data_IF_710254095588
#
_entry.id   IF_710254095588
#
_cell.length_a   1.000
_cell.length_b   1.000
_cell.length_c   1.000
_cell.angle_alpha   90.00
_cell.angle_beta   90.00
_cell.angle_gamma   90.00
#
_symmetry.space_group_name_H-M   'P 1'
#
loop_
_entity.id
_entity.type
_entity.pdbx_description
1 polymer ?
#
# COMPACT_ATOMS: atom_id res chain seq x y z
N UNK A 1 -28.98 -31.08 3.81
CA UNK A 1 -27.82 -31.09 3.06
C UNK A 1 -28.56 -30.21 1.94
N UNK A 2 -27.77 -29.05 1.52
CA UNK A 2 -28.68 -28.26 0.62
C UNK A 2 -29.68 -26.90 0.84
N UNK A 3 -29.35 -26.17 1.75
CA UNK A 3 -30.88 -25.36 1.50
C UNK A 3 -30.50 -24.14 2.61
N UNK A 4 -29.61 -23.11 2.30
CA UNK A 4 -29.55 -21.72 2.34
C UNK A 4 -27.97 -21.14 1.64
N UNK A 5 -28.58 -21.13 0.53
CA UNK A 5 -27.23 -19.70 0.08
C UNK A 5 -28.18 -18.83 -0.24
N UNK A 6 -28.34 -17.67 1.02
CA UNK A 6 -28.75 -16.31 0.49
C UNK A 6 -28.55 -15.48 -0.58
N UNK A 7 -29.44 -15.41 -1.41
CA UNK A 7 -28.87 -14.53 -2.60
C UNK A 7 -28.12 -13.05 -1.98
N UNK A 8 -26.52 -13.00 -1.68
CA UNK A 8 -26.56 -11.77 -1.32
C UNK A 8 -26.40 -10.73 -1.91
N UNK A 9 -27.87 -9.90 -2.09
CA UNK A 9 -28.07 -8.75 -3.16
C UNK A 9 -26.80 -7.96 -3.56
N UNK A 10 -25.93 -7.93 -4.16
CA UNK A 10 -25.24 -6.86 -4.83
C UNK A 10 -26.02 -5.84 -4.82
N UNK A 11 -26.05 -5.01 -3.96
CA UNK A 11 -26.59 -3.39 -4.30
C UNK A 11 -25.63 -2.90 -5.44
N UNK A 12 -26.34 -2.82 -6.65
CA UNK A 12 -25.21 -1.70 -7.35
C UNK A 12 -25.46 -0.48 -6.66
N UNK A 13 -24.24 -0.56 -5.52
CA UNK A 13 -23.86 0.65 -5.44
C UNK A 13 -23.11 2.02 -6.19
N UNK A 14 -23.61 3.02 -6.76
CA UNK A 14 -23.09 4.03 -7.55
C UNK A 14 -21.60 3.82 -7.53
N UNK A 15 -20.89 4.09 -8.93
CA UNK A 15 -19.69 4.03 -8.78
C UNK A 15 -18.80 5.05 -8.05
N UNK A 16 -19.51 5.66 -7.70
CA UNK A 16 -18.72 6.76 -6.90
C UNK A 16 -18.56 6.15 -4.79
N UNK A 17 -19.54 5.47 -4.93
CA UNK A 17 -19.17 5.19 -3.68
C UNK A 17 -18.00 4.65 -3.27
N UNK A 18 -17.88 4.51 -1.87
CA UNK A 18 -16.36 4.20 -1.05
C UNK A 18 -16.02 2.73 -1.04
N UNK A 19 -14.75 2.50 -1.22
CA UNK A 19 -14.20 0.78 -0.97
C UNK A 19 -15.39 0.77 1.00
N UNK A 20 -15.00 1.67 1.55
CA UNK A 20 -15.32 1.25 2.72
C UNK A 20 -16.77 1.14 2.86
N UNK A 21 -17.96 1.80 1.91
CA UNK A 21 -19.05 2.27 1.82
C UNK A 21 -19.55 0.48 1.03
N UNK A 22 -18.67 0.35 0.00
CA UNK A 22 -18.72 -1.34 -0.80
C UNK A 22 -18.48 -2.34 0.47
N UNK A 23 -17.83 -2.37 1.53
CA UNK A 23 -17.61 -3.37 2.16
C UNK A 23 -18.46 -3.47 3.36
N UNK A 24 -19.20 -2.51 3.09
CA UNK A 24 -20.61 -2.79 4.41
C UNK A 24 -21.78 -3.50 4.27
N UNK A 25 -21.29 -4.84 5.01
CA UNK A 25 -22.14 -5.87 4.62
C UNK A 25 -21.47 -7.32 3.66
N UNK A 26 -20.12 -6.95 3.42
CA UNK A 26 -19.18 -7.69 3.26
C UNK A 26 -18.91 -8.54 4.39
N UNK A 27 -18.49 -9.73 5.16
CA UNK A 27 -18.09 -10.09 6.29
C UNK A 27 -16.49 -10.15 5.87
N UNK A 28 -15.22 -9.33 5.94
CA UNK A 28 -14.07 -9.64 6.00
C UNK A 28 -14.25 -10.98 7.23
N UNK A 29 -13.75 -12.12 6.52
CA UNK A 29 -12.63 -13.25 7.57
C UNK A 29 -11.70 -12.70 7.84
N UNK A 30 -11.72 -12.92 9.46
CA UNK A 30 -10.74 -12.63 10.09
C UNK A 30 -9.31 -13.51 10.47
N UNK A 31 -8.82 -13.89 10.69
CA UNK A 31 -7.66 -14.81 10.84
C UNK A 31 -8.06 -16.29 11.59
N UNK A 32 -9.11 -16.20 12.37
CA UNK A 32 -9.62 -17.42 13.02
C UNK A 32 -10.74 -17.66 12.08
N UNK A 33 -11.10 -17.62 11.01
CA UNK A 33 -12.25 -17.75 10.18
C UNK A 33 -12.01 -18.32 9.35
N UNK A 34 -10.41 -18.44 8.67
CA UNK A 34 -9.56 -18.99 7.94
C UNK A 34 -9.11 -20.43 8.21
N UNK A 35 -9.04 -20.34 9.63
CA UNK A 35 -8.59 -21.70 10.31
C UNK A 35 -9.61 -22.61 10.95
N UNK A 36 -11.26 -22.13 10.87
CA UNK A 36 -12.48 -22.56 11.61
C UNK A 36 -12.60 -23.44 9.55
N UNK A 37 -11.88 -23.03 8.06
CA UNK A 37 -12.85 -23.07 7.38
C UNK A 37 -11.89 -24.37 6.64
N UNK A 38 -10.57 -25.08 7.47
CA UNK A 38 -9.57 -25.89 7.43
C UNK A 38 -10.25 -27.24 7.57
N UNK A 39 -10.79 -28.18 7.00
CA UNK A 39 -11.30 -29.71 7.23
C UNK A 39 -10.04 -30.45 7.97
N UNK A 40 -10.17 -31.78 8.58
CA UNK A 40 -8.96 -32.02 9.46
C UNK A 40 -8.30 -32.43 8.01
N UNK A 41 -9.21 -33.28 6.86
CA UNK A 41 -8.54 -33.82 5.86
C UNK A 41 -7.39 -32.84 5.40
N UNK A 42 -7.52 -31.40 5.28
CA UNK A 42 -6.63 -30.29 4.48
C UNK A 42 -5.62 -30.27 5.24
N UNK A 43 -5.29 -31.36 6.54
CA UNK A 43 -3.90 -31.16 7.17
C UNK A 43 -3.38 -32.36 7.10
N UNK A 44 -2.35 -31.93 5.80
CA UNK A 44 -1.33 -33.19 5.67
C UNK A 44 -0.09 -33.44 6.51
N UNK A 45 -0.26 -34.08 7.39
CA UNK A 45 0.91 -34.50 8.09
C UNK A 45 1.99 -35.39 7.55
N UNK A 46 3.06 -34.71 6.70
CA UNK A 46 4.26 -34.60 6.24
C UNK A 46 5.26 -35.34 6.60
N UNK A 47 4.48 -35.60 8.35
CA UNK A 47 5.76 -37.08 8.83
C UNK A 47 5.58 -38.16 8.63
N UNK A 48 4.24 -38.82 8.31
CA UNK A 48 4.07 -40.05 8.00
C UNK A 48 4.66 -41.05 6.81
N UNK A 49 6.03 -41.31 7.12
CA UNK A 49 6.65 -42.51 6.37
C UNK A 49 6.13 -43.58 5.63
N UNK A 50 5.40 -43.06 4.79
CA UNK A 50 4.78 -44.45 4.14
C UNK A 50 5.59 -43.85 2.29
N UNK A 51 6.42 -44.94 1.83
CA UNK A 51 6.74 -44.83 0.08
C UNK A 51 6.24 -44.89 -0.39
N UNK A 52 4.89 -44.08 -1.04
CA UNK A 52 4.11 -43.91 -2.11
C UNK A 52 4.58 -43.38 -3.33
N UNK A 53 4.65 -44.31 -4.34
CA UNK A 53 5.42 -43.69 -5.72
C UNK A 53 4.21 -42.88 -6.01
N UNK A 54 4.27 -41.55 -6.27
CA UNK A 54 3.68 -40.56 -6.90
C UNK A 54 4.05 -40.50 -8.30
N UNK A 55 3.51 -41.38 -8.76
CA UNK A 55 3.24 -40.60 -10.47
C UNK A 55 2.78 -39.25 -10.60
N UNK A 56 3.86 -38.51 -10.52
CA UNK A 56 3.68 -36.98 -10.97
C UNK A 56 2.80 -36.53 -11.68
N UNK A 57 1.29 -37.04 -11.96
CA UNK A 57 0.65 -36.52 -13.59
C UNK A 57 0.85 -35.11 -13.44
N UNK A 58 1.32 -34.92 -14.85
CA UNK A 58 2.25 -33.42 -15.54
C UNK A 58 0.86 -32.89 -15.74
N UNK A 59 0.16 -32.06 -15.26
CA UNK A 59 -0.92 -31.26 -14.82
C UNK A 59 -0.83 -30.18 -15.92
N UNK A 60 0.54 -30.12 -16.37
CA UNK A 60 0.36 -29.18 -17.79
C UNK A 60 -0.32 -28.70 -18.77
N UNK A 61 -1.00 -29.81 -19.33
CA UNK A 61 -1.83 -29.61 -20.16
C UNK A 61 -3.44 -29.11 -19.49
N UNK A 62 -3.31 -29.30 -18.12
CA UNK A 62 -4.94 -29.13 -17.83
C UNK A 62 -4.65 -27.56 -17.38
N UNK A 63 -4.23 -26.59 -17.22
CA UNK A 63 -4.54 -25.56 -16.67
C UNK A 63 -4.69 -24.72 -17.98
N UNK A 64 -5.58 -24.47 -18.09
CA UNK A 64 -6.18 -23.16 -18.81
C UNK A 64 -5.63 -22.01 -18.35
N UNK A 65 -4.72 -21.51 -19.27
CA UNK A 65 -4.28 -20.11 -18.99
C UNK A 65 -5.16 -18.72 -19.58
N UNK A 66 -6.36 -18.94 -18.25
CA UNK A 66 -7.60 -18.07 -18.50
C UNK A 66 -6.52 -16.95 -18.62
N UNK A 67 -6.91 -16.15 -20.18
CA UNK A 67 -6.59 -14.76 -20.18
C UNK A 67 -6.16 -13.81 -19.60
N UNK A 68 -5.48 -13.15 -19.28
CA UNK A 68 -5.97 -11.82 -17.78
C UNK A 68 -7.08 -10.94 -17.79
N UNK A 69 -7.79 -10.85 -19.25
CA UNK A 69 -8.77 -10.21 -19.70
C UNK A 69 -9.87 -10.38 -18.58
N UNK A 70 -10.16 -11.23 -17.50
CA UNK A 70 -11.29 -11.93 -17.04
C UNK A 70 -10.57 -11.52 -15.72
N UNK A 71 -9.28 -11.71 -14.98
CA UNK A 71 -9.36 -10.57 -13.35
C UNK A 71 -9.17 -9.24 -14.09
N UNK A 72 -10.85 -8.54 -13.68
CA UNK A 72 -11.45 -7.20 -14.02
C UNK A 72 -10.40 -6.72 -12.67
N UNK A 73 -9.03 -6.36 -12.59
CA UNK A 73 -8.19 -5.88 -11.49
C UNK A 73 -9.48 -4.29 -11.55
N UNK A 74 -10.63 -4.14 -10.83
CA UNK A 74 -10.99 -2.95 -10.61
C UNK A 74 -9.89 -2.43 -10.38
N UNK A 75 -9.68 -1.32 -10.62
CA UNK A 75 -8.80 -0.36 -10.53
C UNK A 75 -9.34 0.60 -9.63
N UNK A 76 -9.65 0.63 -8.32
CA UNK A 76 -10.03 1.02 -7.46
C UNK A 76 -9.47 2.41 -7.21
N UNK A 77 -10.12 3.51 -7.87
CA UNK A 77 -9.57 5.34 -8.14
C UNK A 77 -9.84 5.28 -6.74
N UNK A 78 -10.24 5.32 -5.71
CA UNK A 78 -10.14 6.13 -4.52
C UNK A 78 -9.32 7.10 -4.61
N UNK A 79 -9.50 8.58 -3.83
CA UNK A 79 -8.43 9.62 -4.05
C UNK A 79 -7.72 9.04 -2.95
N UNK A 80 -6.62 8.89 -2.92
CA UNK A 80 -5.84 9.06 -1.68
C UNK A 80 -5.61 10.23 -0.32
N UNK A 81 -5.80 10.08 0.76
CA UNK A 81 -6.15 11.02 1.55
C UNK A 81 -5.22 11.92 1.78
N UNK A 82 -5.82 13.22 0.73
CA UNK A 82 -4.80 14.18 0.93
C UNK A 82 -4.58 15.02 1.69
N UNK A 83 -4.51 14.46 2.87
CA UNK A 83 -4.60 15.37 4.50
C UNK A 83 -3.20 15.00 5.25
N UNK A 84 -2.46 15.47 5.18
CA UNK A 84 -1.15 15.42 5.47
C UNK A 84 -1.45 14.78 7.23
N UNK A 85 -0.73 14.40 7.72
CA UNK A 85 -0.81 13.91 9.14
C UNK A 85 0.55 13.20 9.96
N UNK A 86 0.97 14.08 10.75
CA UNK A 86 1.81 13.41 11.95
C UNK A 86 1.42 12.53 13.24
N UNK A 87 1.95 11.66 13.75
CA UNK A 87 2.04 11.35 14.62
C UNK A 87 3.05 11.26 15.17
N UNK A 88 3.35 11.81 16.65
CA UNK A 88 4.77 11.61 17.25
C UNK A 88 4.51 10.93 18.74
N UNK A 89 5.34 9.86 18.93
CA UNK A 89 5.34 9.47 20.77
C UNK A 89 6.28 9.95 21.70
N UNK A 90 6.49 9.81 22.84
CA UNK A 90 6.88 10.86 23.75
C UNK A 90 8.36 10.75 23.60
N UNK A 91 8.77 8.92 22.85
CA UNK A 91 10.11 8.84 22.92
C UNK A 91 11.27 9.87 21.70
N UNK A 92 10.24 10.53 21.11
CA UNK A 92 10.58 11.24 19.78
C UNK A 92 10.91 10.84 18.24
N UNK A 93 10.00 9.37 18.36
CA UNK A 93 10.03 8.97 16.79
C UNK A 93 8.49 9.63 16.27
N UNK A 94 8.77 9.89 14.95
CA UNK A 94 7.16 10.89 14.03
C UNK A 94 7.05 9.84 12.96
N UNK A 95 5.76 9.46 12.58
CA UNK A 95 5.22 8.98 11.51
C UNK A 95 4.32 10.12 11.05
N UNK A 96 4.97 10.02 9.30
CA UNK A 96 4.30 10.85 8.42
C UNK A 96 3.27 10.54 7.46
N UNK A 97 2.01 10.67 7.42
CA UNK A 97 2.07 10.18 5.94
C UNK A 97 0.94 11.11 5.21
N UNK A 98 0.13 10.42 4.15
CA UNK A 98 -1.09 11.44 3.50
C UNK A 98 -0.48 12.54 3.04
N UNK A 99 0.37 12.43 2.60
CA UNK A 99 1.64 13.53 1.54
C UNK A 99 1.62 12.76 0.32
N UNK A 100 0.60 14.09 -0.33
CA UNK A 100 0.13 13.41 -1.90
C UNK A 100 0.55 14.87 -2.62
N UNK A 101 1.45 14.15 -3.99
CA UNK A 101 1.62 15.07 -4.69
C UNK A 101 0.46 14.98 -5.92
N UNK A 102 -0.56 15.89 -5.90
CA UNK A 102 -1.80 16.29 -7.53
C UNK A 102 -1.19 16.96 -8.07
N UNK A 103 -0.37 16.45 -9.21
CA UNK A 103 -0.32 17.18 -10.63
C UNK A 103 -0.18 16.42 -11.67
N UNK A 104 -0.38 16.90 -13.36
CA UNK A 104 -0.24 15.79 -14.13
C UNK A 104 1.26 15.56 -14.29
N UNK A 105 2.08 17.19 -14.26
CA UNK A 105 3.64 17.01 -14.41
C UNK A 105 4.01 16.08 -12.80
N UNK A 106 4.42 14.77 -13.36
CA UNK A 106 5.50 14.02 -11.71
C UNK A 106 6.40 15.36 -11.20
N UNK A 107 7.46 15.62 -11.88
CA UNK A 107 7.80 16.70 -11.11
C UNK A 107 7.46 17.80 -10.24
N UNK A 108 6.46 18.78 -11.07
CA UNK A 108 5.59 19.35 -9.97
C UNK A 108 4.60 18.64 -8.83
N UNK A 109 4.48 17.69 -9.30
CA UNK A 109 3.79 16.35 -8.23
C UNK A 109 4.77 16.02 -7.02
N UNK A 110 5.99 15.72 -7.65
CA UNK A 110 6.69 15.29 -6.35
C UNK A 110 7.17 16.79 -5.31
N UNK A 111 7.43 18.16 -6.20
CA UNK A 111 7.94 19.03 -5.63
C UNK A 111 6.30 19.67 -4.35
N UNK A 112 5.31 19.07 -5.13
CA UNK A 112 4.49 19.31 -3.89
C UNK A 112 4.65 18.87 -2.58
N UNK A 113 4.52 17.25 -2.76
CA UNK A 113 4.31 16.21 -1.98
C UNK A 113 5.27 16.52 -0.74
N UNK A 114 6.98 16.83 -1.27
CA UNK A 114 7.99 16.91 -0.62
C UNK A 114 8.04 18.57 0.09
N UNK A 115 7.51 19.54 -0.30
CA UNK A 115 6.95 20.59 0.31
C UNK A 115 5.91 20.60 1.46
N UNK A 116 5.28 19.64 0.86
CA UNK A 116 4.06 19.04 2.44
C UNK A 116 4.96 18.41 3.27
N UNK A 117 5.77 17.85 3.02
CA UNK A 117 6.69 16.87 3.95
C UNK A 117 7.30 17.93 4.82
N UNK A 118 8.16 18.70 4.21
CA UNK A 118 8.99 19.77 4.84
C UNK A 118 8.10 20.65 6.00
N UNK A 119 6.36 20.71 5.19
CA UNK A 119 6.22 22.01 6.30
C UNK A 119 5.58 20.87 7.38
N UNK A 120 5.03 19.40 7.40
CA UNK A 120 5.16 18.59 8.28
C UNK A 120 5.47 18.55 9.33
N UNK A 121 7.17 18.51 9.01
CA UNK A 121 8.58 18.46 9.59
C UNK A 121 8.58 19.46 10.40
N UNK A 122 8.13 20.57 10.15
CA UNK A 122 8.09 21.93 10.98
C UNK A 122 7.46 22.02 12.05
N UNK A 123 5.82 21.75 11.47
CA UNK A 123 4.93 21.46 12.07
C UNK A 123 4.99 21.14 13.54
N UNK A 124 5.80 19.72 13.47
CA UNK A 124 6.09 18.93 14.83
C UNK A 124 7.24 19.37 15.37
N UNK A 125 8.71 20.78 15.29
CA UNK A 125 9.54 20.79 15.45
C UNK A 125 10.59 20.46 14.82
N UNK A 126 10.25 19.78 13.64
CA UNK A 126 11.20 18.37 12.97
C UNK A 126 12.09 19.45 11.78
N UNK A 127 13.13 19.11 11.46
CA UNK A 127 13.69 19.59 9.83
C UNK A 127 14.21 18.22 9.40
N UNK A 128 14.25 18.48 8.03
CA UNK A 128 15.03 17.23 6.90
C UNK A 128 15.68 16.88 7.91
N UNK A 129 16.74 17.31 8.55
CA UNK A 129 17.70 16.55 9.22
C UNK A 129 17.65 15.18 10.08
N UNK A 130 16.19 15.51 10.32
CA UNK A 130 15.46 14.41 11.74
C UNK A 130 14.61 13.21 10.56
N UNK A 131 14.55 13.29 9.27
CA UNK A 131 14.45 12.06 8.60
C UNK A 131 15.13 10.80 8.44
N UNK A 132 14.35 9.64 8.71
CA UNK A 132 15.32 8.42 9.04
C UNK A 132 15.03 7.67 7.86
N UNK A 133 13.70 7.72 7.31
CA UNK A 133 13.12 7.37 6.26
C UNK A 133 12.23 7.60 5.45
N UNK A 134 11.94 7.42 4.54
CA UNK A 134 11.23 7.94 2.96
C UNK A 134 10.75 7.04 2.03
N UNK A 135 9.65 6.75 1.86
CA UNK A 135 8.66 5.93 0.81
C UNK A 135 8.09 6.83 -0.24
N UNK A 136 8.47 6.61 -1.03
CA UNK A 136 7.70 7.21 -2.55
C UNK A 136 6.78 6.09 -3.27
N UNK A 137 6.05 6.30 -3.77
CA UNK A 137 5.09 5.18 -4.43
C UNK A 137 4.89 6.27 -5.53
N UNK A 138 5.50 5.76 -7.02
CA UNK A 138 5.11 6.42 -7.99
C UNK A 138 4.29 5.74 -9.37
N UNK A 139 3.31 6.50 -9.73
CA UNK A 139 2.67 6.19 -10.68
C UNK A 139 3.09 5.02 -12.24
N UNK A 140 4.38 5.17 -12.28
CA UNK A 140 4.82 5.18 -13.48
C UNK A 140 6.50 5.45 -13.72
N UNK A 141 7.39 4.27 -13.23
CA UNK A 141 9.12 4.03 -12.98
C UNK A 141 9.75 4.84 -14.40
N UNK A 142 9.18 5.24 -15.25
CA UNK A 142 9.50 6.41 -16.30
C UNK A 142 10.20 7.35 -15.62
N UNK A 143 9.17 7.91 -14.79
CA UNK A 143 9.16 9.41 -14.54
C UNK A 143 10.30 9.63 -12.98
N UNK A 144 10.83 8.43 -13.27
CA UNK A 144 11.96 8.41 -11.92
C UNK A 144 12.94 9.31 -11.92
N UNK A 145 13.50 9.66 -12.95
CA UNK A 145 14.70 10.85 -13.08
C UNK A 145 14.04 11.91 -13.05
N UNK A 146 12.97 12.56 -13.37
CA UNK A 146 12.42 13.62 -13.24
C UNK A 146 12.38 13.83 -11.66
N UNK A 147 11.58 12.92 -10.77
CA UNK A 147 11.00 12.76 -8.72
C UNK A 147 12.88 12.83 -8.75
N UNK A 148 13.62 12.17 -8.98
CA UNK A 148 14.80 11.85 -8.31
C UNK A 148 15.76 13.71 -8.62
N UNK A 149 15.33 13.94 -8.98
CA UNK A 149 16.04 15.70 -9.46
C UNK A 149 15.30 16.26 -8.68
N UNK A 150 14.33 16.57 -8.52
CA UNK A 150 13.57 17.11 -6.85
C UNK A 150 13.89 16.96 -5.68
N UNK A 151 14.00 15.20 -5.53
CA UNK A 151 13.96 14.86 -4.53
C UNK A 151 15.65 14.98 -4.17
N UNK A 152 16.41 15.50 -4.86
CA UNK A 152 17.93 15.88 -4.62
C UNK A 152 18.10 17.16 -4.37
N UNK A 153 17.14 18.00 -5.22
CA UNK A 153 17.33 19.50 -4.52
C UNK A 153 16.89 20.06 -3.42
N UNK A 154 16.05 18.91 -2.97
CA UNK A 154 15.14 19.21 -1.49
C UNK A 154 15.63 18.85 -0.61
N UNK A 155 16.39 17.22 -0.07
CA UNK A 155 16.72 16.27 0.22
C UNK A 155 18.07 16.49 0.31
N UNK A 156 19.21 16.50 -0.34
CA UNK A 156 20.49 16.48 -0.59
C UNK A 156 21.15 17.09 0.48
N UNK A 157 21.76 16.81 1.73
CA UNK A 157 21.89 17.12 2.96
C UNK A 157 23.34 16.05 3.44
N UNK A 158 23.98 16.01 4.31
CA UNK A 158 25.15 14.89 4.93
C UNK A 158 25.05 14.19 5.05
N UNK A 159 23.68 13.77 5.47
CA UNK A 159 23.06 11.86 5.27
C UNK A 159 22.05 12.55 5.04
N UNK A 160 21.50 11.91 3.55
CA UNK A 160 19.98 11.80 3.21
C UNK A 160 19.29 10.12 4.37
N UNK A 161 17.62 10.18 4.14
CA UNK A 161 17.10 9.34 5.03
C UNK A 161 17.10 8.34 4.03
N UNK A 162 17.25 6.91 4.51
CA UNK A 162 16.91 6.05 4.10
C UNK A 162 15.80 6.07 2.64
N UNK A 163 15.79 5.82 1.96
CA UNK A 163 14.68 6.15 0.78
C UNK A 163 14.46 4.68 -0.12
N UNK A 164 12.82 4.34 0.07
CA UNK A 164 12.59 3.63 -1.05
C UNK A 164 11.85 4.16 -2.27
N UNK A 165 11.89 3.48 -3.10
CA UNK A 165 11.04 4.04 -4.17
C UNK A 165 10.40 2.88 -5.18
N UNK A 166 9.40 2.69 -4.91
CA UNK A 166 8.77 1.72 -5.68
C UNK A 166 7.23 2.07 -7.03
N UNK A 167 7.23 1.26 -7.91
CA UNK A 167 5.51 1.37 -8.43
C UNK A 167 4.75 1.18 -8.46
N UNK A 168 3.85 1.94 -7.89
CA UNK A 168 2.34 1.39 -7.35
C UNK A 168 0.81 1.75 -8.23
N UNK A 169 -0.11 1.55 -8.37
CA UNK A 169 -0.92 1.55 -9.76
C UNK A 169 -1.78 2.96 -8.73
N UNK A 170 -1.48 4.14 -8.75
CA UNK A 170 -1.86 5.38 -8.13
C UNK A 170 -2.92 5.88 -9.45
N UNK A 171 -3.75 7.19 -9.22
CA UNK A 171 -4.45 7.56 -9.68
C UNK A 171 -3.86 8.37 -10.89
N UNK A 172 -4.03 8.92 -12.05
CA UNK A 172 -4.20 9.62 -13.29
C UNK A 172 -3.60 10.93 -12.79
N UNK A 173 -4.38 11.46 -11.40
CA UNK A 173 -3.84 13.02 -10.88
C UNK A 173 -3.21 13.03 -9.74
N UNK A 174 -2.57 12.11 -9.40
CA UNK A 174 -1.70 11.70 -8.65
C UNK A 174 -0.83 10.47 -8.23
N UNK A 175 -0.05 11.38 -9.30
CA UNK A 175 1.27 10.51 -9.92
C UNK A 175 2.09 9.75 -8.13
N UNK A 176 2.07 10.92 -7.33
CA UNK A 176 3.10 10.54 -6.09
C UNK A 176 2.63 10.66 -4.89
N UNK A 177 3.01 9.50 -4.10
CA UNK A 177 2.68 9.05 -2.76
C UNK A 177 3.75 9.43 -1.44
N UNK A 178 4.23 9.69 -0.56
CA UNK A 178 4.78 9.64 0.08
C UNK A 178 4.35 9.79 1.61
N UNK A 179 5.57 8.63 2.16
CA UNK A 179 5.30 8.11 3.92
C UNK A 179 6.96 8.44 4.41
N UNK A 180 6.96 9.25 5.25
CA UNK A 180 8.26 9.11 5.70
C UNK A 180 8.03 9.16 7.31
N UNK A 181 9.20 8.84 8.15
CA UNK A 181 9.83 8.14 9.66
C UNK A 181 10.52 9.13 9.72
N UNK A 182 10.10 10.16 10.83
CA UNK A 182 11.25 10.72 11.46
C UNK A 182 11.94 10.36 12.33
N UNK A 183 12.62 11.07 13.66
CA UNK A 183 13.79 10.78 15.11
C UNK A 183 13.85 12.05 15.10
N UNK A 184 13.61 12.94 16.17
CA UNK A 184 14.17 13.55 17.26
C UNK A 184 14.42 13.58 18.52
N UNK A 185 15.54 13.75 19.05
CA UNK A 185 15.47 13.60 20.82
C UNK A 185 14.69 14.38 21.21
N UNK A 186 13.66 13.94 22.00
CA UNK A 186 13.37 15.26 22.71
C UNK A 186 14.16 15.52 24.06
N UNK A 187 14.56 16.60 24.30
CA UNK A 187 15.79 17.50 25.21
C UNK A 187 14.22 17.36 26.57
N UNK A 188 14.84 16.79 28.01
CA UNK A 188 14.17 16.43 28.96
C UNK A 188 14.53 18.33 29.59
N UNK A 189 12.84 18.39 29.62
CA UNK A 189 12.74 20.13 30.56
C UNK A 189 12.53 20.06 31.69
#
# INVERSE_FOLDING_TARGET
RISQIQPYLIKMLSDESSYLDRLVGFPVKNSLDYIADLDEDDIVDSDKGVADQEETKDCSNQVKIVEPEKLLILKEQEPPPDKPYARTNVSGWCWLGGLVGQHDDCAEASRIALHKLCALLESENMSPCDLVRICIFVRDMKDYAAINAVYVSILSHVNPPVRVCVEAPLRADCPIVLEAIAYKQRSEG
#
